data_IF_537375631520
#
_entry.id   IF_537375631520
#
_cell.length_a   1.000
_cell.length_b   1.000
_cell.length_c   1.000
_cell.angle_alpha   90.00
_cell.angle_beta   90.00
_cell.angle_gamma   90.00
#
_symmetry.space_group_name_H-M   'P 1'
#
loop_
_entity.id
_entity.type
_entity.pdbx_description
1 polymer ?
#
# COMPACT_ATOMS: atom_id res chain seq x y z
N UNK A 1 -16.70 16.25 12.94
CA UNK A 1 -15.50 17.37 12.39
C UNK A 1 -14.10 16.83 12.56
N UNK A 2 -13.97 16.67 11.67
CA UNK A 2 -12.13 16.85 11.19
C UNK A 2 -11.32 17.89 12.15
N UNK A 3 -10.32 17.16 12.69
CA UNK A 3 -9.10 18.30 13.34
C UNK A 3 -7.63 18.39 12.65
N UNK A 4 -6.70 18.94 12.89
CA UNK A 4 -5.62 18.59 12.00
C UNK A 4 -4.47 19.63 12.90
N UNK A 5 -3.41 19.18 12.65
CA UNK A 5 -2.34 19.46 13.34
C UNK A 5 -1.62 20.25 12.76
N UNK A 6 -0.83 21.51 13.37
CA UNK A 6 -0.05 22.58 12.08
C UNK A 6 1.24 22.81 13.25
N UNK A 7 2.17 23.11 12.76
CA UNK A 7 3.50 23.13 12.73
C UNK A 7 3.88 24.26 12.04
N UNK A 8 4.87 25.24 12.96
CA UNK A 8 5.20 26.30 12.13
C UNK A 8 6.73 25.78 11.83
N UNK A 9 7.12 25.73 10.13
CA UNK A 9 8.11 25.20 9.26
C UNK A 9 9.23 25.82 9.67
N UNK A 10 9.06 27.70 10.38
CA UNK A 10 10.67 28.17 10.70
C UNK A 10 11.01 28.20 12.38
N UNK A 11 10.18 27.93 13.45
CA UNK A 11 10.98 27.66 14.57
C UNK A 11 10.15 26.84 15.49
N UNK A 12 9.59 25.91 14.84
CA UNK A 12 8.33 24.74 15.27
C UNK A 12 7.95 24.62 16.31
N UNK A 13 7.05 25.86 16.62
CA UNK A 13 5.71 26.28 17.19
C UNK A 13 4.82 25.16 16.92
N UNK A 14 3.87 24.23 17.52
CA UNK A 14 3.09 23.74 17.29
C UNK A 14 1.72 23.91 17.94
N UNK A 15 0.49 23.49 17.24
CA UNK A 15 -0.69 23.54 17.78
C UNK A 15 -2.10 22.61 16.93
N UNK A 16 -2.58 22.28 17.36
CA UNK A 16 -4.05 21.75 16.98
C UNK A 16 -5.14 22.96 16.11
N UNK A 17 -5.85 23.12 15.53
CA UNK A 17 -7.13 23.39 14.97
C UNK A 17 -7.97 22.21 14.16
N UNK A 18 -9.33 22.70 14.61
CA UNK A 18 -10.61 22.30 13.57
C UNK A 18 -12.21 22.81 14.80
N UNK A 19 -12.94 22.73 13.92
CA UNK A 19 -14.43 23.42 13.95
C UNK A 19 -15.02 22.78 15.52
N UNK A 20 -15.89 23.87 16.03
CA UNK A 20 -16.78 23.97 16.75
C UNK A 20 -17.32 25.16 17.01
N UNK A 21 -18.47 25.38 16.39
CA UNK A 21 -19.51 26.54 16.85
C UNK A 21 -18.81 27.69 16.78
N UNK A 22 -18.46 27.87 15.39
CA UNK A 22 -17.44 29.34 14.96
C UNK A 22 -16.43 29.83 15.85
N UNK A 23 -15.80 28.79 16.12
CA UNK A 23 -14.82 28.73 16.49
C UNK A 23 -13.73 27.50 16.65
N UNK A 24 -12.29 27.93 16.26
CA UNK A 24 -11.44 26.48 16.32
C UNK A 24 -10.97 25.66 17.59
N UNK A 25 -10.96 24.98 17.95
CA UNK A 25 -10.48 23.67 18.95
C UNK A 25 -9.38 23.32 18.50
N UNK A 26 -8.34 23.39 19.18
CA UNK A 26 -7.26 22.23 19.56
C UNK A 26 -7.60 20.89 20.80
N UNK A 27 -7.28 19.37 19.76
CA UNK A 27 -7.26 18.77 20.01
C UNK A 27 -5.69 17.67 20.97
N UNK A 28 -5.88 17.15 21.99
CA UNK A 28 -4.97 16.30 22.07
C UNK A 28 -5.14 14.82 22.33
N UNK A 29 -4.83 13.65 21.59
CA UNK A 29 -5.70 12.52 21.63
C UNK A 29 -4.63 11.73 23.24
N UNK A 30 -3.60 12.10 23.63
CA UNK A 30 -2.71 11.40 24.66
C UNK A 30 -3.43 12.05 26.42
N UNK A 31 -3.60 13.37 25.96
CA UNK A 31 -4.48 13.97 27.62
C UNK A 31 -5.97 14.31 27.01
N UNK A 32 -6.66 14.21 26.49
CA UNK A 32 -7.97 14.53 25.95
C UNK A 32 -8.65 15.77 25.95
N UNK A 33 -7.39 16.57 26.15
CA UNK A 33 -7.97 18.54 26.09
C UNK A 33 -8.44 19.23 25.16
N UNK A 34 -9.34 20.34 25.30
CA UNK A 34 -9.51 20.96 23.90
C UNK A 34 -8.92 22.44 24.36
N UNK A 35 -8.70 23.47 23.24
CA UNK A 35 -8.40 24.64 23.64
C UNK A 35 -8.88 25.53 22.33
N UNK A 36 -9.48 26.87 22.44
CA UNK A 36 -10.87 27.63 21.72
C UNK A 36 -9.47 28.97 20.94
N UNK A 37 -9.70 28.91 19.57
CA UNK A 37 -8.79 29.76 18.64
C UNK A 37 -10.11 30.89 17.64
N UNK A 38 -9.94 32.01 17.24
CA UNK A 38 -11.03 32.66 16.90
C UNK A 38 -11.08 32.10 15.01
N UNK A 39 -12.13 32.07 14.67
CA UNK A 39 -12.39 31.69 13.06
C UNK A 39 -11.40 32.35 12.44
N UNK A 40 -11.22 33.74 12.17
CA UNK A 40 -10.85 34.42 11.21
C UNK A 40 -9.48 34.05 10.25
N UNK A 41 -8.81 33.13 10.93
CA UNK A 41 -7.19 32.91 10.56
C UNK A 41 -7.25 31.86 9.20
N UNK A 42 -7.44 32.96 7.92
CA UNK A 42 -6.90 32.65 6.73
C UNK A 42 -5.55 32.62 6.53
N UNK A 43 -4.86 33.85 7.45
CA UNK A 43 -3.77 34.49 7.62
C UNK A 43 -3.33 34.37 8.94
N UNK A 44 -3.03 33.22 9.39
CA UNK A 44 -2.75 32.68 11.32
C UNK A 44 -0.94 32.78 10.92
N UNK A 45 -0.60 33.92 11.56
CA UNK A 45 0.55 34.08 11.79
C UNK A 45 1.39 33.34 13.08
N UNK A 46 2.36 33.12 13.23
CA UNK A 46 3.28 32.65 14.22
C UNK A 46 3.50 33.84 15.47
N UNK A 47 3.02 32.82 16.43
CA UNK A 47 3.01 33.60 17.92
C UNK A 47 4.15 34.06 18.36
N UNK A 48 5.42 33.40 17.61
CA UNK A 48 6.83 33.05 18.23
C UNK A 48 7.23 34.24 17.04
N UNK A 49 7.44 33.75 15.97
CA UNK A 49 8.21 34.75 14.84
C UNK A 49 7.85 35.03 13.69
N UNK A 50 6.33 35.49 13.93
CA UNK A 50 5.52 35.97 13.11
C UNK A 50 5.15 35.59 11.41
N UNK A 51 6.32 34.40 11.26
CA UNK A 51 5.72 33.43 9.99
C UNK A 51 4.33 33.25 9.30
N UNK A 52 3.98 33.20 8.34
CA UNK A 52 2.56 32.37 7.56
C UNK A 52 2.56 31.13 8.27
N UNK A 53 1.63 30.92 8.41
CA UNK A 53 0.76 29.23 9.12
C UNK A 53 0.18 28.82 7.77
N UNK A 54 0.10 28.15 7.51
CA UNK A 54 -0.13 27.43 6.54
C UNK A 54 -1.63 26.84 6.70
N UNK A 55 -3.05 27.35 6.93
CA UNK A 55 -4.23 27.10 7.39
C UNK A 55 -5.10 26.33 6.91
N UNK A 56 -5.38 26.91 5.09
CA UNK A 56 -6.13 26.35 4.21
C UNK A 56 -6.12 24.74 3.35
N UNK A 57 -5.00 24.17 3.94
CA UNK A 57 -4.81 23.02 3.41
C UNK A 57 -3.42 22.25 4.03
N UNK A 58 -4.42 21.60 5.10
CA UNK A 58 -2.99 20.80 5.98
C UNK A 58 -1.73 19.82 5.44
N UNK A 59 -0.51 20.60 4.83
CA UNK A 59 0.32 19.78 4.20
C UNK A 59 1.04 19.06 5.38
N UNK A 60 0.60 17.82 5.09
CA UNK A 60 1.74 16.59 5.65
C UNK A 60 3.11 16.07 5.20
N UNK A 61 3.93 16.56 6.21
CA UNK A 61 5.74 16.68 5.61
C UNK A 61 5.76 15.58 6.11
N UNK A 62 5.86 14.36 5.47
CA UNK A 62 6.40 13.12 5.61
C UNK A 62 8.02 13.14 4.89
N UNK A 63 8.88 14.51 5.84
CA UNK A 63 10.33 14.59 5.32
C UNK A 63 10.74 13.25 5.29
N UNK A 64 10.76 12.56 6.06
CA UNK A 64 11.60 11.05 6.21
C UNK A 64 11.18 10.03 4.70
N UNK A 65 9.84 9.97 4.62
CA UNK A 65 9.18 9.37 3.46
C UNK A 65 10.25 9.80 2.18
N UNK A 66 9.98 10.53 2.19
CA UNK A 66 10.00 11.78 0.94
C UNK A 66 11.65 11.92 1.19
N UNK A 67 12.36 11.65 1.83
CA UNK A 67 13.86 11.31 1.87
C UNK A 67 14.48 10.22 1.27
N UNK A 68 13.16 9.36 1.81
CA UNK A 68 13.74 7.33 1.62
C UNK A 68 13.57 7.73 -0.09
N UNK A 69 12.23 8.01 -0.56
CA UNK A 69 12.07 8.21 -1.69
C UNK A 69 13.05 8.75 -2.59
N UNK A 70 13.51 9.84 -2.04
CA UNK A 70 15.28 10.15 -3.28
C UNK A 70 16.45 9.22 -2.58
N UNK A 71 16.81 8.40 -1.84
CA UNK A 71 17.86 7.73 -1.48
C UNK A 71 17.72 6.35 -2.42
N UNK A 72 16.31 6.01 -2.66
CA UNK A 72 16.27 4.95 -2.95
C UNK A 72 16.16 4.79 -4.62
N UNK A 73 15.36 5.87 -4.83
CA UNK A 73 15.84 5.80 -6.68
C UNK A 73 17.13 6.44 -6.82
N UNK A 74 18.14 7.50 -6.13
CA UNK A 74 19.44 7.41 -6.34
C UNK A 74 20.44 6.10 -6.10
N UNK A 75 19.98 5.63 -5.18
CA UNK A 75 20.22 4.06 -4.90
C UNK A 75 19.95 3.01 -6.29
N UNK A 76 18.80 3.13 -6.87
CA UNK A 76 18.78 2.00 -7.72
C UNK A 76 19.20 2.79 -8.92
N UNK A 77 19.38 4.01 -9.02
CA UNK A 77 20.72 4.46 -10.69
C UNK A 77 22.06 4.59 -10.46
N UNK A 78 22.46 4.31 -8.98
CA UNK A 78 23.81 4.08 -8.73
C UNK A 78 24.53 2.50 -8.82
N UNK A 79 23.24 1.52 -9.09
CA UNK A 79 23.15 -0.04 -9.35
C UNK A 79 23.14 -0.82 -7.65
N UNK A 80 22.15 -0.11 -6.93
CA UNK A 80 21.73 -0.71 -5.94
C UNK A 80 20.18 -0.97 -5.29
N UNK A 81 19.22 -0.95 -6.79
CA UNK A 81 17.71 -1.43 -6.08
C UNK A 81 16.91 -1.60 -4.96
N UNK A 82 17.99 -2.15 -4.57
CA UNK A 82 17.56 -3.12 -2.97
C UNK A 82 16.41 -2.24 -2.21
N UNK A 83 17.21 -1.31 -1.86
CA UNK A 83 15.90 -0.08 -1.24
C UNK A 83 14.50 0.03 -1.90
N UNK A 84 14.63 0.59 -3.19
CA UNK A 84 13.96 0.94 -4.02
C UNK A 84 12.64 -0.53 -3.63
N UNK A 85 12.97 -1.35 -4.33
CA UNK A 85 12.07 -2.76 -3.59
C UNK A 85 11.43 -2.76 -2.87
N UNK A 86 12.23 -2.48 -1.75
CA UNK A 86 11.31 -2.37 0.22
C UNK A 86 10.56 -1.61 -0.37
N UNK A 87 10.37 -0.73 -1.15
CA UNK A 87 8.98 0.83 -0.93
C UNK A 87 7.86 0.08 -1.61
N UNK A 88 8.05 -0.40 -3.08
CA UNK A 88 7.28 -0.75 -3.67
C UNK A 88 6.15 -1.85 -2.97
N UNK A 89 5.14 -1.42 -3.17
CA UNK A 89 4.18 -1.93 -2.21
C UNK A 89 4.19 -3.36 -3.35
N UNK A 90 4.50 -4.58 -2.06
CA UNK A 90 3.47 -6.06 -2.48
C UNK A 90 2.57 -6.16 -2.49
N UNK A 91 2.15 -6.06 -3.62
CA UNK A 91 0.29 -6.21 -3.61
C UNK A 91 0.29 -7.15 -4.55
N UNK A 92 -0.53 -8.12 -3.87
CA UNK A 92 -1.15 -9.64 -4.28
C UNK A 92 -2.02 -9.53 -5.48
N UNK A 93 -1.33 -10.07 -6.81
CA UNK A 93 -1.54 -10.29 -7.75
C UNK A 93 -3.13 -10.57 -8.11
N UNK A 94 -3.85 -10.88 -7.03
CA UNK A 94 -5.63 -11.53 -6.71
C UNK A 94 -5.69 -11.17 -5.50
N UNK A 95 -7.17 -10.77 -5.52
CA UNK A 95 -7.37 -10.32 -4.22
C UNK A 95 -8.63 -11.77 -3.61
N UNK A 96 -8.02 -11.80 -2.39
CA UNK A 96 -8.89 -12.70 -1.75
C UNK A 96 -9.32 -12.27 -0.22
N UNK A 97 -10.08 -12.82 0.68
CA UNK A 97 -10.97 -12.48 1.81
C UNK A 97 -10.21 -13.24 2.51
N UNK A 98 -9.36 -13.15 2.89
CA UNK A 98 -8.98 -14.09 3.95
C UNK A 98 -9.37 -13.44 5.26
N UNK A 99 -10.39 -12.69 5.55
CA UNK A 99 -10.82 -12.29 6.64
C UNK A 99 -11.70 -13.18 7.10
N UNK A 100 -10.98 -13.77 9.04
CA UNK A 100 -11.84 -14.59 9.65
C UNK A 100 -13.62 -14.27 9.87
N UNK A 101 -14.35 -15.01 9.05
CA UNK A 101 -16.49 -14.81 9.52
C UNK A 101 -15.84 -14.64 11.26
N UNK A 102 -16.85 -13.58 11.39
CA UNK A 102 -17.13 -13.36 13.07
C UNK A 102 -17.89 -13.80 13.52
N UNK A 103 -17.56 -14.28 14.69
CA UNK A 103 -19.14 -14.59 15.65
C UNK A 103 -20.08 -14.03 16.00
N UNK A 104 -21.50 -14.26 15.56
CA UNK A 104 -22.52 -13.52 15.70
C UNK A 104 -23.35 -14.37 17.54
N UNK A 105 -23.92 -13.00 17.74
CA UNK A 105 -24.39 -13.20 19.35
C UNK A 105 -25.31 -14.59 19.25
N UNK A 106 -26.11 -15.17 18.22
CA UNK A 106 -26.79 -16.38 18.44
C UNK A 106 -25.59 -17.42 18.03
N UNK A 107 -24.98 -17.63 17.64
CA UNK A 107 -23.79 -18.66 17.54
C UNK A 107 -23.93 -19.47 18.71
N UNK A 108 -24.09 -21.10 19.14
CA UNK A 108 -23.25 -21.53 20.18
C UNK A 108 -22.15 -21.61 20.68
N UNK A 109 -21.80 -21.54 21.66
CA UNK A 109 -20.55 -21.40 22.20
C UNK A 109 -19.34 -21.77 21.81
N UNK A 110 -19.27 -23.34 20.94
CA UNK A 110 -18.06 -23.70 20.86
C UNK A 110 -17.62 -23.03 19.70
N UNK A 111 -18.99 -22.78 18.57
CA UNK A 111 -18.40 -21.42 17.46
C UNK A 111 -17.75 -20.71 17.75
N UNK A 112 -18.61 -19.99 18.71
CA UNK A 112 -18.01 -18.60 19.10
C UNK A 112 -16.61 -18.34 19.45
N UNK A 113 -16.30 -19.44 20.74
CA UNK A 113 -15.09 -19.89 21.10
C UNK A 113 -14.14 -20.26 19.54
N UNK A 114 -14.47 -20.76 18.93
CA UNK A 114 -13.73 -21.18 17.29
C UNK A 114 -13.03 -20.28 16.42
N UNK A 115 -14.05 -19.04 15.94
CA UNK A 115 -13.92 -17.61 15.74
C UNK A 115 -13.32 -16.83 15.75
N UNK A 116 -13.38 -16.44 18.00
CA UNK A 116 -12.51 -15.60 18.31
C UNK A 116 -11.34 -16.64 18.44
N UNK A 117 -10.85 -17.80 18.61
CA UNK A 117 -9.59 -17.87 18.25
C UNK A 117 -9.04 -18.07 16.86
N UNK A 118 -9.39 -17.93 16.34
CA UNK A 118 -9.01 -17.58 14.59
C UNK A 118 -9.04 -16.08 14.65
N UNK A 119 -9.75 -15.36 14.85
CA UNK A 119 -9.50 -13.77 15.25
C UNK A 119 -8.27 -13.59 16.18
N UNK A 120 -8.19 -13.95 17.13
CA UNK A 120 -6.77 -13.98 18.07
C UNK A 120 -5.23 -14.51 17.71
N UNK A 121 -5.74 -15.02 16.34
CA UNK A 121 -4.50 -15.57 15.64
C UNK A 121 -4.30 -17.18 15.92
N UNK A 122 -4.90 -17.78 16.54
CA UNK A 122 -4.60 -18.83 17.19
C UNK A 122 -5.28 -20.21 15.80
N UNK A 123 -4.50 -19.87 15.05
CA UNK A 123 -4.85 -20.70 13.74
C UNK A 123 -4.80 -22.01 13.88
N UNK A 124 -3.94 -22.75 14.78
CA UNK A 124 -3.80 -24.88 14.55
C UNK A 124 -5.06 -24.72 15.71
N UNK A 125 -5.29 -23.88 16.89
CA UNK A 125 -6.44 -24.35 17.49
C UNK A 125 -7.96 -24.27 17.22
N UNK A 126 -7.96 -22.87 16.59
CA UNK A 126 -9.17 -22.44 15.56
C UNK A 126 -9.39 -23.87 14.85
N UNK A 127 -8.73 -24.28 13.39
CA UNK A 127 -8.36 -25.24 13.13
C UNK A 127 -8.81 -26.49 13.45
N UNK A 128 -8.31 -27.21 14.66
CA UNK A 128 -8.70 -28.48 15.63
C UNK A 128 -10.56 -28.26 16.12
N UNK A 129 -10.66 -27.12 16.49
CA UNK A 129 -12.02 -26.96 17.28
C UNK A 129 -13.03 -26.99 15.83
N UNK A 130 -13.16 -26.52 14.93
CA UNK A 130 -13.62 -26.30 13.30
C UNK A 130 -13.72 -27.78 12.81
N UNK A 131 -12.67 -28.59 13.00
CA UNK A 131 -12.82 -29.46 12.44
C UNK A 131 -13.66 -30.79 13.31
N UNK A 132 -14.17 -30.61 14.24
CA UNK A 132 -14.58 -31.24 15.73
C UNK A 132 -16.08 -30.67 15.17
N UNK A 133 -16.76 -29.56 15.25
CA UNK A 133 -17.59 -29.00 14.50
C UNK A 133 -18.36 -29.38 13.47
N UNK A 134 -17.72 -29.89 12.38
CA UNK A 134 -17.54 -29.61 11.16
C UNK A 134 -18.19 -31.65 11.01
N UNK A 135 -17.62 -32.27 12.00
CA UNK A 135 -18.03 -33.57 12.19
C UNK A 135 -19.64 -34.10 12.09
N UNK A 136 -20.06 -34.63 11.30
CA UNK A 136 -21.11 -34.63 11.20
C UNK A 136 -22.48 -33.60 10.73
N UNK A 137 -21.65 -32.52 10.40
CA UNK A 137 -22.37 -31.01 10.09
C UNK A 137 -22.02 -31.03 8.45
N UNK A 138 -21.11 -31.76 7.71
CA UNK A 138 -20.53 -31.43 6.65
C UNK A 138 -21.50 -31.00 5.35
N UNK A 139 -23.03 -31.21 5.24
CA UNK A 139 -23.27 -30.59 4.42
C UNK A 139 -24.56 -29.89 4.64
N UNK A 140 -24.80 -29.29 6.46
CA UNK A 140 -25.78 -28.89 6.53
C UNK A 140 -25.07 -27.35 5.65
N UNK A 141 -26.21 -26.51 5.28
CA UNK A 141 -25.99 -25.49 4.34
C UNK A 141 -25.38 -24.22 5.45
N UNK A 142 -25.58 -24.21 6.68
CA UNK A 142 -25.01 -23.69 8.09
C UNK A 142 -23.35 -23.54 8.29
N UNK A 143 -23.07 -24.68 7.61
CA UNK A 143 -21.79 -25.36 7.65
C UNK A 143 -20.75 -24.51 6.86
N UNK A 144 -21.31 -23.90 5.58
CA UNK A 144 -19.93 -23.28 4.73
C UNK A 144 -19.33 -22.02 5.32
N UNK A 145 -19.56 -21.43 6.12
CA UNK A 145 -19.08 -20.30 7.23
C UNK A 145 -18.02 -20.70 7.86
N UNK A 146 -18.30 -21.88 8.75
CA UNK A 146 -17.22 -23.03 9.23
C UNK A 146 -16.35 -23.14 9.15
N UNK A 147 -16.51 -23.94 7.13
CA UNK A 147 -15.40 -24.50 6.12
C UNK A 147 -14.68 -23.52 5.72
N UNK A 148 -15.38 -22.26 5.90
CA UNK A 148 -14.54 -20.93 5.02
C UNK A 148 -13.66 -20.25 6.36
N UNK A 149 -14.24 -20.58 7.41
CA UNK A 149 -13.41 -19.93 9.07
C UNK A 149 -12.20 -21.48 8.92
N UNK A 150 -12.72 -22.54 8.80
CA UNK A 150 -11.40 -23.33 8.58
C UNK A 150 -10.47 -23.41 7.59
N UNK A 151 -10.81 -22.89 5.98
CA UNK A 151 -9.98 -22.45 4.76
C UNK A 151 -8.66 -21.08 5.67
N UNK A 152 -9.65 -20.62 6.17
CA UNK A 152 -8.29 -19.48 6.79
C UNK A 152 -7.48 -19.62 7.54
N UNK A 153 -8.10 -20.85 8.82
CA UNK A 153 -6.77 -21.20 9.71
C UNK A 153 -6.21 -22.22 8.70
N UNK A 154 -6.40 -22.57 7.81
CA UNK A 154 -5.15 -23.76 6.76
C UNK A 154 -4.16 -22.54 5.58
N UNK A 155 -5.00 -21.55 4.83
CA UNK A 155 -4.31 -20.89 4.78
C UNK A 155 -3.36 -19.96 5.90
N UNK A 156 -3.56 -19.09 6.56
CA UNK A 156 -2.70 -18.70 7.90
C UNK A 156 -1.78 -19.71 8.61
N UNK A 157 -1.92 -20.73 8.09
CA UNK A 157 -0.97 -22.20 8.30
C UNK A 157 0.18 -22.31 7.27
N UNK A 158 0.11 -22.15 6.35
CA UNK A 158 0.85 -21.86 5.18
C UNK A 158 0.39 -24.13 4.19
N UNK A 159 -1.15 -23.65 4.65
CA UNK A 159 -1.64 -25.13 3.83
C UNK A 159 -2.29 -24.69 2.71
N UNK A 160 -1.93 -23.86 1.73
CA UNK A 160 -2.63 -23.70 0.83
C UNK A 160 -3.92 -24.70 0.40
N UNK A 161 -2.97 -26.41 0.41
CA UNK A 161 -4.29 -27.47 -0.46
C UNK A 161 -5.06 -27.67 0.67
N UNK A 162 -4.86 -28.14 1.57
CA UNK A 162 -6.04 -27.73 2.91
C UNK A 162 -6.98 -26.71 2.67
N UNK A 163 -6.56 -25.59 2.19
CA UNK A 163 -7.43 -24.05 2.57
C UNK A 163 -8.64 -24.43 1.19
N UNK A 164 -8.03 -25.11 -0.37
CA UNK A 164 -8.89 -25.07 -1.23
C UNK A 164 -9.72 -26.25 -1.29
N UNK A 165 -9.53 -27.24 -0.48
CA UNK A 165 -10.47 -28.66 0.20
C UNK A 165 -11.30 -27.77 0.58
N UNK A 166 -11.27 -27.12 2.05
CA UNK A 166 -11.98 -26.86 3.09
C UNK A 166 -13.13 -25.63 2.08
N UNK A 167 -12.63 -24.67 1.02
CA UNK A 167 -12.94 -24.21 0.04
C UNK A 167 -14.33 -24.71 -0.76
N UNK A 168 -13.94 -25.94 -1.07
CA UNK A 168 -14.57 -26.40 -1.89
C UNK A 168 -15.42 -27.37 -0.85
N UNK A 169 -15.15 -27.93 0.33
CA UNK A 169 -16.44 -27.86 1.13
C UNK A 169 -17.42 -26.98 1.55
N UNK A 170 -17.34 -25.53 1.84
CA UNK A 170 -17.79 -24.24 1.58
C UNK A 170 -18.68 -24.55 0.60
N UNK A 171 -18.21 -24.42 -0.42
CA UNK A 171 -19.45 -24.26 -1.86
C UNK A 171 -20.22 -25.48 -2.03
N UNK A 172 -19.54 -27.06 -1.47
CA UNK A 172 -20.91 -27.67 -0.96
C UNK A 172 -21.86 -27.58 -0.49
N UNK A 173 -21.47 -27.06 0.48
CA UNK A 173 -22.40 -26.44 1.99
C UNK A 173 -23.56 -25.51 1.72
N UNK A 174 -22.99 -24.29 0.74
CA UNK A 174 -23.72 -23.17 0.12
C UNK A 174 -22.90 -22.82 -1.34
N UNK A 175 -23.26 -23.22 -2.53
CA UNK A 175 -23.32 -22.68 -3.43
C UNK A 175 -22.93 -21.12 -3.94
N UNK A 176 -23.80 -20.56 -3.10
CA UNK A 176 -23.33 -19.27 -2.78
C UNK A 176 -22.81 -18.16 -2.28
N UNK A 177 -22.03 -19.24 -2.03
CA UNK A 177 -20.84 -18.80 -1.22
C UNK A 177 -19.51 -17.67 -1.64
N UNK A 178 -19.83 -16.74 -2.47
CA UNK A 178 -19.00 -15.71 -3.07
C UNK A 178 -17.44 -15.71 -2.47
N UNK A 179 -17.12 -15.44 -1.12
CA UNK A 179 -16.21 -15.41 -0.55
C UNK A 179 -15.62 -16.42 -0.90
N UNK A 180 -15.69 -17.95 -0.55
CA UNK A 180 -15.40 -19.03 -0.99
C UNK A 180 -14.97 -19.44 -2.50
N UNK A 181 -15.62 -19.11 -3.12
CA UNK A 181 -15.39 -18.85 -4.67
C UNK A 181 -14.38 -18.38 -4.93
N UNK A 182 -14.22 -16.83 -5.03
CA UNK A 182 -13.32 -15.74 -4.54
C UNK A 182 -11.90 -16.52 -4.22
N UNK A 183 -11.58 -16.79 -2.81
CA UNK A 183 -10.90 -17.30 -2.28
C UNK A 183 -9.95 -18.82 -2.84
N UNK A 184 -10.48 -19.26 -3.57
CA UNK A 184 -10.33 -20.69 -4.04
C UNK A 184 -9.76 -20.45 -5.72
N UNK A 185 -10.49 -19.43 -6.16
CA UNK A 185 -10.21 -18.89 -7.73
C UNK A 185 -8.27 -18.11 -7.21
N UNK A 186 -8.37 -17.70 -6.55
CA UNK A 186 -7.11 -17.47 -6.04
C UNK A 186 -6.18 -18.21 -6.12
N UNK A 187 -6.27 -19.20 -5.14
CA UNK A 187 -5.69 -20.63 -4.93
C UNK A 187 -4.80 -21.22 -5.80
N UNK A 188 -6.38 -21.16 -7.24
CA UNK A 188 -6.08 -22.21 -8.27
C UNK A 188 -5.52 -21.56 -9.10
N UNK A 189 -5.71 -19.50 -9.68
CA UNK A 189 -4.79 -19.06 -10.11
C UNK A 189 -3.45 -19.14 -10.09
N UNK A 190 -3.34 -18.81 -8.76
CA UNK A 190 -1.81 -18.92 -8.26
C UNK A 190 -0.62 -20.26 -8.90
N UNK A 191 -1.20 -21.40 -8.33
CA UNK A 191 -0.70 -22.59 -9.10
C UNK A 191 -1.26 -22.94 -10.82
N UNK A 192 -0.89 -21.78 -11.51
CA UNK A 192 -1.65 -22.02 -12.72
C UNK A 192 -2.96 -22.93 -13.12
N UNK A 193 -3.89 -22.99 -13.05
CA UNK A 193 -5.40 -23.25 -13.45
C UNK A 193 -6.20 -22.14 -13.60
N UNK A 194 -5.73 -21.68 -14.48
CA UNK A 194 -6.42 -20.77 -15.28
C UNK A 194 -7.88 -20.60 -15.91
N UNK A 195 -7.90 -22.00 -16.08
CA UNK A 195 -9.56 -22.07 -16.32
C UNK A 195 -9.95 -22.99 -15.17
N UNK A 196 -9.98 -23.28 -14.42
CA UNK A 196 -10.44 -23.46 -12.91
C UNK A 196 -10.51 -21.67 -11.97
N UNK A 197 -9.57 -21.06 -12.35
CA UNK A 197 -9.90 -19.32 -11.35
C UNK A 197 -10.84 -19.66 -11.98
N UNK A 198 -10.75 -19.28 -13.68
CA UNK A 198 -11.58 -18.37 -14.12
C UNK A 198 -13.31 -18.79 -14.11
N UNK A 199 -13.56 -20.13 -13.98
CA UNK A 199 -15.04 -20.53 -13.63
C UNK A 199 -14.77 -19.86 -11.83
N UNK A 200 -14.41 -19.78 -10.84
CA UNK A 200 -14.75 -19.30 -9.54
C UNK A 200 -15.16 -17.83 -9.85
N UNK A 201 -14.19 -17.28 -10.80
CA UNK A 201 -14.49 -15.75 -10.68
C UNK A 201 -15.54 -15.02 -11.02
N UNK A 202 -16.07 -16.01 -12.37
CA UNK A 202 -17.01 -15.98 -13.07
C UNK A 202 -18.25 -15.73 -12.04
N UNK A 203 -18.45 -16.90 -11.30
CA UNK A 203 -19.43 -17.25 -10.39
C UNK A 203 -19.45 -16.85 -9.05
N UNK A 204 -18.37 -15.71 -8.48
CA UNK A 204 -18.17 -14.78 -8.03
C UNK A 204 -18.90 -13.34 -7.81
N UNK A 205 -19.41 -13.42 -9.00
CA UNK A 205 -20.64 -11.78 -9.08
C UNK A 205 -19.75 -10.96 -9.59
N UNK A 206 -19.94 -9.50 -9.49
CA UNK A 206 -19.68 -8.43 -10.24
C UNK A 206 -19.16 -7.19 -9.10
N UNK A 207 -19.33 -8.05 -7.79
CA UNK A 207 -18.65 -6.75 -6.94
C UNK A 207 -16.80 -6.56 -7.27
N UNK A 208 -16.22 -5.60 -6.63
CA UNK A 208 -15.03 -5.38 -6.80
C UNK A 208 -13.94 -6.31 -6.87
N UNK A 209 -13.68 -7.19 -5.91
CA UNK A 209 -12.50 -8.41 -5.66
C UNK A 209 -12.84 -9.24 -7.26
N UNK A 210 -14.42 -9.54 -7.66
CA UNK A 210 -14.31 -10.44 -8.89
C UNK A 210 -14.09 -10.08 -9.91
N UNK A 211 -14.07 -8.77 -10.44
CA UNK A 211 -13.55 -7.54 -11.48
C UNK A 211 -12.48 -7.95 -11.27
N UNK A 212 -11.50 -7.48 -10.03
CA UNK A 212 -10.21 -7.39 -10.27
C UNK A 212 -9.75 -8.81 -10.99
N UNK A 213 -9.91 -9.54 -10.24
CA UNK A 213 -9.18 -11.21 -10.16
C UNK A 213 -9.76 -11.74 -11.23
N UNK A 214 -10.86 -11.32 -12.58
CA UNK A 214 -10.92 -11.65 -13.54
C UNK A 214 -10.25 -10.85 -14.53
N UNK A 215 -10.15 -9.56 -14.62
CA UNK A 215 -8.86 -8.89 -15.22
C UNK A 215 -7.38 -9.40 -15.00
N UNK A 216 -7.23 -9.25 -13.37
CA UNK A 216 -6.19 -9.96 -13.51
C UNK A 216 -5.25 -10.95 -13.64
N UNK A 217 -6.23 -11.74 -13.76
CA UNK A 217 -6.23 -13.37 -14.20
C UNK A 217 -5.70 -13.28 -16.15
N UNK A 218 -6.69 -12.45 -16.77
CA UNK A 218 -6.37 -12.31 -18.08
C UNK A 218 -4.72 -11.78 -18.32
N UNK A 219 -4.44 -10.74 -17.49
CA UNK A 219 -3.30 -10.20 -17.54
C UNK A 219 -2.01 -11.19 -16.99
N UNK A 220 -2.33 -11.61 -16.31
CA UNK A 220 -1.29 -13.04 -15.51
C UNK A 220 -1.26 -14.53 -16.20
N UNK A 221 -2.36 -14.90 -17.15
CA UNK A 221 -2.31 -15.59 -17.93
C UNK A 221 -1.71 -15.61 -19.31
N UNK A 222 -1.73 -14.73 -19.95
CA UNK A 222 -1.34 -13.70 -20.79
C UNK A 222 0.56 -13.80 -20.70
N UNK A 223 0.30 -12.89 -19.37
CA UNK A 223 2.15 -12.29 -19.71
C UNK A 223 3.26 -14.15 -19.25
N UNK A 224 2.38 -15.08 -18.61
CA UNK A 224 3.13 -16.44 -17.90
C UNK A 224 3.34 -17.17 -19.42
N UNK A 225 2.49 -16.86 -20.24
CA UNK A 225 2.27 -17.67 -21.54
C UNK A 225 3.39 -17.04 -22.68
N UNK A 226 3.25 -15.47 -23.01
CA UNK A 226 3.76 -14.90 -23.98
C UNK A 226 5.24 -14.91 -24.15
N UNK A 227 5.86 -14.92 -24.67
CA UNK A 227 7.02 -14.00 -24.55
C UNK A 227 7.28 -12.53 -24.47
N UNK A 228 6.35 -12.17 -25.11
CA UNK A 228 6.87 -10.20 -25.38
C UNK A 228 5.09 -10.01 -24.25
N UNK A 229 4.82 -8.72 -24.94
CA UNK A 229 3.90 -8.17 -24.27
C UNK A 229 2.25 -9.21 -24.86
N UNK A 230 1.49 -8.84 -24.07
CA UNK A 230 -0.10 -9.29 -24.10
C UNK A 230 -0.22 -8.90 -25.36
N UNK A 231 -1.97 -9.68 -25.75
CA UNK A 231 -2.15 -8.61 -26.85
C UNK A 231 -2.73 -7.39 -26.51
N UNK A 232 -3.12 -6.64 -27.11
CA UNK A 232 -3.70 -4.83 -27.01
C UNK A 232 -5.40 -4.93 -26.38
N UNK A 233 -6.02 -6.11 -27.34
CA UNK A 233 -7.17 -6.08 -27.43
C UNK A 233 -7.39 -6.88 -26.06
N UNK A 234 -6.69 -7.88 -25.58
CA UNK A 234 -6.91 -8.55 -24.08
C UNK A 234 -6.41 -7.78 -23.20
N UNK A 235 -5.59 -7.19 -23.38
CA UNK A 235 -4.90 -5.56 -22.16
C UNK A 235 -6.65 -4.58 -22.02
N UNK A 236 -6.97 -4.56 -23.27
CA UNK A 236 -8.18 -3.60 -23.72
C UNK A 236 -9.63 -4.20 -22.84
N UNK A 237 -9.68 -5.57 -22.67
CA UNK A 237 -10.81 -6.25 -22.33
C UNK A 237 -10.44 -6.26 -20.99
N UNK A 238 -9.20 -6.47 -20.35
CA UNK A 238 -9.27 -6.33 -19.01
C UNK A 238 -9.34 -5.28 -18.36
N UNK A 239 -8.90 -4.40 -18.68
CA UNK A 239 -9.25 -2.62 -18.55
C UNK A 239 -10.73 -2.55 -18.10
N UNK A 240 -11.41 -3.09 -18.91
CA UNK A 240 -12.76 -2.77 -18.80
C UNK A 240 -14.03 -3.46 -18.11
N UNK A 241 -13.20 -4.91 -17.80
CA UNK A 241 -13.32 -5.59 -16.28
C UNK A 241 -13.10 -4.67 -15.11
N UNK A 242 -11.88 -4.63 -15.24
CA UNK A 242 -11.69 -4.15 -13.76
C UNK A 242 -12.40 -2.94 -13.24
N UNK A 243 -12.28 -2.81 -12.00
CA UNK A 243 -12.48 -1.66 -10.95
C UNK A 243 -12.26 -0.07 -11.82
N UNK A 244 -12.30 0.75 -12.00
CA UNK A 244 -11.61 1.90 -11.76
C UNK A 244 -10.27 2.36 -11.42
N UNK A 245 -9.16 2.44 -12.12
CA UNK A 245 -7.81 2.77 -11.39
C UNK A 245 -8.19 4.19 -10.97
N UNK A 246 -7.26 4.18 -9.81
CA UNK A 246 -6.77 5.25 -8.62
C UNK A 246 -5.55 5.54 -8.39
N UNK A 247 -5.21 6.99 -8.95
CA UNK A 247 -3.34 7.29 -8.13
C UNK A 247 -3.25 6.74 -7.00
N UNK A 248 -3.94 6.68 -5.79
CA UNK A 248 -3.32 6.41 -5.06
C UNK A 248 -2.28 5.32 -4.76
N UNK A 249 -1.25 5.22 -3.69
CA UNK A 249 -0.46 4.49 -4.43
C UNK A 249 -0.94 3.13 -3.50
N UNK A 250 -2.06 2.27 -2.75
CA UNK A 250 -2.47 1.45 -2.33
C UNK A 250 -3.00 0.60 -3.12
N UNK A 251 -3.73 1.40 -4.43
CA UNK A 251 -4.62 1.00 -5.25
C UNK A 251 -3.89 0.10 -6.10
N UNK A 252 -4.76 -0.94 -6.73
CA UNK A 252 -4.19 -1.95 -7.88
C UNK A 252 -4.70 -1.14 -9.27
N UNK A 253 -3.77 -1.32 -10.01
CA UNK A 253 -4.01 -1.01 -11.55
C UNK A 253 -3.17 -2.12 -12.66
N UNK A 254 -4.04 -2.70 -13.51
CA UNK A 254 -3.80 -3.20 -14.80
C UNK A 254 -2.14 -2.54 -15.17
N UNK A 255 -1.79 -1.60 -14.94
CA UNK A 255 -0.23 -1.01 -15.68
C UNK A 255 0.56 -1.52 -14.59
N UNK A 256 0.87 -1.47 -13.37
CA UNK A 256 1.34 -1.72 -12.25
C UNK A 256 1.46 -2.91 -11.85
N UNK A 257 0.45 -4.14 -12.25
CA UNK A 257 0.56 -5.63 -12.58
C UNK A 257 0.88 -6.09 -13.75
N UNK A 258 1.29 -5.56 -14.77
CA UNK A 258 1.45 -5.75 -16.09
C UNK A 258 3.04 -5.49 -15.81
N UNK A 259 3.73 -4.32 -15.50
CA UNK A 259 4.90 -3.93 -15.61
C UNK A 259 5.51 -4.71 -14.20
N UNK A 260 5.03 -5.22 -12.96
CA UNK A 260 5.30 -6.21 -12.21
C UNK A 260 5.26 -7.79 -12.47
N UNK A 261 4.90 -8.08 -13.31
CA UNK A 261 4.74 -9.32 -14.07
C UNK A 261 5.84 -9.37 -14.99
N UNK A 262 6.22 -8.94 -16.03
CA UNK A 262 7.30 -8.42 -16.46
C UNK A 262 8.31 -8.61 -16.50
N UNK A 263 8.99 -8.04 -14.78
CA UNK A 263 10.02 -7.82 -14.25
C UNK A 263 10.43 -9.32 -13.65
N UNK A 264 8.91 -9.90 -13.19
CA UNK A 264 9.53 -10.68 -12.31
C UNK A 264 9.67 -11.97 -13.58
N UNK A 265 8.42 -11.90 -14.64
CA UNK A 265 9.05 -13.22 -15.62
C UNK A 265 10.27 -12.65 -16.30
N UNK A 266 10.95 -11.89 -16.65
CA UNK A 266 12.55 -11.38 -16.66
C UNK A 266 13.55 -12.06 -15.53
N UNK A 267 13.40 -11.60 -14.57
CA UNK A 267 14.43 -11.91 -13.08
C UNK A 267 14.59 -13.62 -13.48
N UNK A 268 13.30 -14.29 -13.44
CA UNK A 268 12.89 -15.66 -13.20
C UNK A 268 13.32 -16.48 -14.40
N UNK A 269 14.11 -15.82 -15.69
CA UNK A 269 15.04 -16.78 -16.60
C UNK A 269 16.91 -16.09 -16.45
N UNK A 270 16.99 -15.50 -15.32
CA UNK A 270 18.08 -15.29 -15.13
C UNK A 270 18.49 -13.87 -15.14
N UNK A 271 20.05 -13.71 -15.17
CA UNK A 271 20.65 -12.15 -14.69
C UNK A 271 20.96 -11.43 -15.55
N UNK A 272 20.95 -11.80 -17.04
CA UNK A 272 21.01 -11.22 -17.95
C UNK A 272 19.55 -10.55 -18.69
N UNK A 273 19.08 -9.64 -18.73
CA UNK A 273 17.94 -9.40 -19.77
C UNK A 273 18.43 -9.52 -21.09
N UNK A 274 16.71 -9.62 -21.67
CA UNK A 274 17.05 -9.88 -23.28
C UNK A 274 16.91 -9.03 -23.87
N UNK A 275 17.39 -8.48 -25.39
CA UNK A 275 17.06 -7.06 -25.95
C UNK A 275 15.17 -7.54 -25.69
N UNK A 276 14.40 -8.88 -26.01
CA UNK A 276 12.94 -9.20 -25.67
C UNK A 276 12.62 -8.90 -24.47
N UNK A 277 12.73 -9.08 -23.65
CA UNK A 277 12.70 -8.84 -22.25
C UNK A 277 13.13 -6.74 -22.24
N UNK A 278 13.80 -6.38 -22.69
CA UNK A 278 13.71 -4.80 -22.48
C UNK A 278 12.90 -3.99 -22.86
N UNK A 279 12.63 -4.47 -24.43
CA UNK A 279 11.73 -3.93 -25.33
C UNK A 279 10.56 -4.32 -24.78
N UNK A 280 10.27 -5.39 -23.81
CA UNK A 280 8.77 -5.47 -23.48
C UNK A 280 8.08 -5.01 -22.03
N UNK A 281 9.29 -4.38 -21.33
CA UNK A 281 9.29 -3.80 -20.16
C UNK A 281 9.20 -1.96 -20.48
N UNK A 282 9.68 -1.49 -21.56
CA UNK A 282 9.23 -0.24 -22.01
C UNK A 282 8.01 -0.41 -23.19
N UNK A 283 7.55 -1.29 -23.48
CA UNK A 283 6.33 -1.24 -23.91
C UNK A 283 5.25 -1.39 -22.66
N UNK A 284 5.37 -2.35 -21.62
CA UNK A 284 3.97 -2.39 -20.36
C UNK A 284 4.50 -1.15 -19.72
N UNK A 285 5.67 -0.22 -19.49
CA UNK A 285 5.61 1.12 -18.83
C UNK A 285 4.52 1.76 -19.58
N UNK A 286 4.38 1.82 -20.89
CA UNK A 286 3.52 2.88 -22.02
C UNK A 286 1.94 2.61 -21.23
N UNK A 287 1.52 1.59 -20.39
CA UNK A 287 0.23 1.13 -19.95
C UNK A 287 0.11 1.53 -18.74
N UNK A 288 0.78 1.87 -18.28
CA UNK A 288 0.79 2.67 -16.99
C UNK A 288 -0.29 3.62 -16.79
N UNK A 289 -1.12 3.80 -15.86
CA UNK A 289 -2.41 4.16 -16.20
C UNK A 289 -2.42 5.83 -15.19
N UNK A 290 -1.23 6.00 -15.15
CA UNK A 290 -0.55 7.61 -14.33
C UNK A 290 0.74 7.49 -14.06
N UNK A 291 1.22 8.55 -13.94
CA UNK A 291 2.75 8.78 -13.66
C UNK A 291 3.12 9.41 -12.50
N UNK A 292 2.35 8.82 -11.46
CA UNK A 292 2.80 9.00 -9.96
C UNK A 292 4.24 8.48 -9.72
N UNK A 293 4.37 9.05 -8.40
CA UNK A 293 5.93 8.33 -7.90
C UNK A 293 6.08 6.79 -8.14
N UNK A 294 5.06 6.27 -7.71
CA UNK A 294 4.87 4.56 -7.64
C UNK A 294 5.32 3.95 -8.84
N UNK A 295 4.56 4.61 -10.19
CA UNK A 295 4.57 3.90 -11.93
C UNK A 295 5.95 4.17 -12.02
N UNK A 296 6.22 5.69 -11.85
CA UNK A 296 7.83 5.64 -12.20
C UNK A 296 8.85 4.69 -11.01
N UNK A 297 8.51 4.91 -10.31
CA UNK A 297 10.12 3.92 -9.07
C UNK A 297 9.30 2.58 -9.92
N UNK A 298 8.57 1.89 -10.20
CA UNK A 298 8.39 0.81 -10.80
C UNK A 298 9.23 0.26 -11.68
N UNK A 299 9.15 1.78 -12.85
CA UNK A 299 9.86 1.30 -13.97
C UNK A 299 11.36 1.47 -13.64
N UNK A 300 12.21 2.49 -12.72
CA UNK A 300 13.13 2.17 -12.53
C UNK A 300 13.92 1.00 -11.67
N UNK A 301 12.69 0.62 -10.78
CA UNK A 301 13.27 -0.99 -10.26
C UNK A 301 13.28 -1.74 -11.25
N UNK A 302 12.53 -1.77 -13.18
CA UNK A 302 12.44 -2.89 -13.48
C UNK A 302 13.94 -2.66 -14.40
N UNK A 303 14.08 -0.94 -15.31
CA UNK A 303 15.20 -0.97 -15.87
C UNK A 303 17.03 -1.21 -14.78
N UNK A 304 16.80 -0.78 -13.22
CA UNK A 304 18.05 -1.35 -12.83
C UNK A 304 18.35 -2.72 -12.50
N UNK A 305 17.22 -3.72 -12.18
CA UNK A 305 16.96 -4.80 -12.17
C UNK A 305 17.69 -5.86 -13.66
N UNK A 306 17.27 -5.24 -14.55
CA UNK A 306 17.95 -5.66 -15.62
C UNK A 306 18.83 -4.89 -16.53
N UNK A 307 19.40 -4.26 -15.62
CA UNK A 307 20.93 -3.43 -16.44
C UNK A 307 20.49 -3.22 -17.32
N UNK A 308 19.28 -1.92 -17.84
CA UNK A 308 18.77 -0.90 -18.38
C UNK A 308 20.14 0.23 -18.64
N UNK A 309 20.67 0.70 -18.65
CA UNK A 309 21.30 1.65 -17.92
C UNK A 309 20.57 3.04 -18.79
N UNK A 310 20.79 2.81 -20.19
CA UNK A 310 20.51 4.19 -20.47
C UNK A 310 18.95 4.29 -20.00
N UNK A 311 18.03 3.74 -20.17
CA UNK A 311 16.57 3.64 -19.69
C UNK A 311 16.69 3.59 -18.54
N UNK A 312 17.36 3.47 -17.42
CA UNK A 312 17.17 3.54 -16.05
C UNK A 312 17.69 5.02 -15.49
N UNK A 313 18.60 5.52 -16.47
CA UNK A 313 18.91 6.91 -16.05
C UNK A 313 17.63 8.46 -16.98
N UNK A 314 17.48 7.73 -17.78
CA UNK A 314 16.00 8.57 -18.18
C UNK A 314 14.72 8.85 -17.72
N UNK A 315 14.76 7.59 -16.63
CA UNK A 315 13.92 8.02 -15.66
C UNK A 315 14.31 8.47 -14.35
N UNK A 316 15.41 7.29 -14.12
CA UNK A 316 15.58 7.99 -12.46
C UNK A 316 16.38 9.78 -12.32
N UNK A 317 16.71 10.22 -13.38
CA UNK A 317 17.51 11.32 -13.12
C UNK A 317 16.11 12.60 -13.04
N UNK A 318 15.18 12.41 -14.07
CA UNK A 318 13.82 13.53 -13.74
C UNK A 318 12.86 13.17 -12.64
N UNK A 319 13.17 12.04 -12.12
CA UNK A 319 12.33 11.52 -11.05
C UNK A 319 13.16 11.98 -9.81
N UNK A 320 14.72 11.70 -9.59
CA UNK A 320 15.26 12.28 -8.70
C UNK A 320 15.56 13.86 -8.83
N UNK A 321 15.59 14.54 -9.48
CA UNK A 321 15.56 15.78 -9.71
C UNK A 321 13.81 16.27 -9.19
N UNK A 322 12.78 15.86 -9.28
CA UNK A 322 11.23 16.65 -8.73
C UNK A 322 11.58 15.95 -7.18
N UNK A 323 11.79 15.06 -6.85
CA UNK A 323 11.77 14.08 -5.78
C UNK A 323 12.47 15.39 -4.85
N UNK A 324 13.56 15.66 -5.33
CA UNK A 324 14.91 16.89 -4.62
C UNK A 324 13.83 18.22 -4.76
N UNK A 325 13.82 18.61 -5.87
CA UNK A 325 13.28 19.60 -5.53
C UNK A 325 11.65 20.06 -5.06
N UNK A 326 10.71 18.95 -4.78
CA UNK A 326 9.67 19.20 -3.77
C UNK A 326 10.26 18.97 -2.38
N UNK A 327 10.98 18.14 -1.84
CA UNK A 327 11.70 18.04 -0.83
C UNK A 327 12.15 19.37 -0.51
N UNK A 328 13.59 20.33 -1.51
CA UNK A 328 13.80 21.39 -1.25
C UNK A 328 12.63 22.52 -1.03
N UNK A 329 11.58 22.53 -1.27
CA UNK A 329 10.49 23.59 -1.26
C UNK A 329 9.68 23.18 0.13
N UNK A 330 9.83 22.11 0.33
CA UNK A 330 9.27 22.32 2.16
C UNK A 330 9.91 23.38 3.00
N UNK A 331 8.44 23.80 3.92
CA UNK A 331 9.01 24.64 5.03
C UNK A 331 10.30 24.15 5.81
N UNK A 332 10.45 22.97 6.37
CA UNK A 332 11.30 22.64 7.12
C UNK A 332 13.07 23.36 6.52
N UNK A 333 12.83 22.78 5.26
CA UNK A 333 14.37 22.59 4.51
C UNK A 333 14.65 24.09 4.11
N UNK A 334 13.49 25.22 4.20
CA UNK A 334 13.87 26.38 3.96
C UNK A 334 14.01 27.07 5.01
N UNK A 335 13.55 26.52 5.65
CA UNK A 335 13.77 27.15 7.65
C UNK A 335 15.16 27.24 8.00
N UNK A 336 15.73 27.79 9.13
CA UNK A 336 17.07 27.61 9.39
C UNK A 336 17.10 26.38 10.27
N UNK A 337 16.24 25.59 10.74
CA UNK A 337 16.69 24.22 11.34
C UNK A 337 16.84 23.72 10.55
N UNK A 338 16.38 23.72 9.25
CA UNK A 338 16.46 22.79 8.15
C UNK A 338 17.72 22.87 7.32
N UNK A 339 18.39 23.66 7.48
CA UNK A 339 19.62 24.39 6.79
C UNK A 339 20.81 23.06 6.58
N UNK A 340 21.15 22.19 6.86
CA UNK A 340 21.37 20.93 7.13
C UNK A 340 21.09 19.84 5.73
N UNK A 341 19.54 19.99 5.98
CA UNK A 341 18.93 19.14 4.70
C UNK A 341 18.86 20.04 3.64
N UNK A 342 18.83 21.58 3.48
CA UNK A 342 19.03 21.97 2.03
C UNK A 342 20.17 22.13 1.37
N UNK A 343 21.65 21.96 2.17
CA UNK A 343 22.27 22.13 2.12
C UNK A 343 23.35 20.92 1.39
N UNK A 344 22.40 19.54 1.90
CA UNK A 344 22.49 18.24 0.97
C UNK A 344 21.55 18.35 -0.28
N UNK A 345 20.41 18.38 0.09
CA UNK A 345 19.73 18.85 -1.01
C UNK A 345 20.09 19.44 -2.38
N UNK A 346 20.92 20.73 -2.11
CA UNK A 346 22.00 21.36 -3.15
C UNK A 346 22.97 20.25 -4.07
N UNK A 347 23.49 19.73 -3.11
CA UNK A 347 24.70 19.07 -3.25
C UNK A 347 24.20 17.87 -3.99
N UNK A 348 23.04 17.39 -3.85
CA UNK A 348 22.45 16.06 -4.91
C UNK A 348 21.83 16.96 -5.89
N UNK A 349 21.36 18.04 -6.02
CA UNK A 349 20.85 18.56 -7.28
C UNK A 349 21.96 18.81 -8.02
N UNK A 350 23.30 19.45 -7.81
CA UNK A 350 24.43 19.08 -8.64
C UNK A 350 25.00 18.21 -9.31
N UNK A 351 24.67 17.07 -8.20
CA UNK A 351 25.39 16.00 -8.76
C UNK A 351 24.75 14.76 -9.25
N UNK A 352 23.16 15.27 -9.35
CA UNK A 352 22.30 14.85 -10.62
C UNK A 352 22.18 15.22 -11.92
N UNK A 353 22.74 16.64 -11.45
CA UNK A 353 22.75 17.41 -13.11
C UNK A 353 24.01 16.86 -13.74
N UNK A 354 25.03 16.53 -12.84
CA UNK A 354 26.51 16.30 -13.25
C UNK A 354 26.55 14.07 -13.64
N UNK A 355 24.98 13.97 -13.48
CA UNK A 355 25.04 12.92 -14.17
C UNK A 355 25.81 11.85 -13.34
N UNK A 356 26.06 12.18 -11.73
CA UNK A 356 26.80 11.07 -10.81
C UNK A 356 25.83 10.78 -9.48
N UNK A 357 25.37 10.25 -9.89
CA UNK A 357 23.65 9.22 -8.50
C UNK A 357 24.56 8.77 -7.60
N UNK A 358 26.12 8.22 -7.56
CA UNK A 358 26.77 7.71 -6.37
C UNK A 358 26.95 9.05 -5.27
N UNK A 359 27.26 10.10 -6.10
CA UNK A 359 27.79 11.56 -5.23
C UNK A 359 26.37 11.93 -4.94
N UNK A 360 25.11 11.91 -5.85
CA UNK A 360 24.06 12.36 -5.23
C UNK A 360 23.69 11.69 -4.03
N UNK A 361 24.10 10.32 -4.23
CA UNK A 361 23.19 9.20 -2.70
C UNK A 361 23.81 9.64 -1.81
N UNK A 362 25.08 9.98 -1.63
CA UNK A 362 26.36 10.09 -0.96
C UNK A 362 25.80 10.77 0.01
N UNK A 363 25.52 12.33 -0.36
CA UNK A 363 24.96 13.51 -0.51
C UNK A 363 23.38 13.84 0.69
N UNK A 364 22.94 12.64 0.61
CA UNK A 364 21.24 12.77 1.21
C UNK A 364 21.17 11.45 2.22
N UNK A 365 21.91 10.37 2.05
CA UNK A 365 22.20 9.15 2.40
C UNK A 365 22.20 9.39 4.13
N UNK A 366 23.37 10.10 4.50
CA UNK A 366 23.49 10.04 5.90
C UNK A 366 22.19 10.90 6.81
N UNK A 367 21.20 11.20 5.75
CA UNK A 367 20.33 12.10 6.46
C UNK A 367 19.37 11.02 7.08
N UNK A 368 19.50 10.47 6.58
CA UNK A 368 18.48 8.77 6.66
C UNK A 368 18.95 7.96 8.64
N UNK A 369 20.14 8.65 9.08
CA UNK A 369 20.32 8.36 9.95
C UNK A 369 19.80 8.96 11.18
N UNK A 370 19.23 10.19 10.54
CA UNK A 370 18.68 11.42 11.96
C UNK A 370 17.73 10.98 12.03
N UNK A 371 17.28 10.50 13.71
CA UNK A 371 16.51 10.81 14.07
C UNK A 371 14.99 11.48 14.48
N UNK A 372 15.89 12.93 14.56
CA UNK A 372 14.99 14.43 14.22
C UNK A 372 14.35 14.20 12.68
N UNK A 373 14.82 13.68 11.52
CA UNK A 373 14.02 13.49 10.41
C UNK A 373 12.83 12.31 10.60
N UNK A 374 13.44 11.17 10.99
CA UNK A 374 12.69 9.58 11.53
C UNK A 374 11.50 10.38 12.23
N UNK A 375 11.73 11.71 13.00
CA UNK A 375 10.73 12.07 13.81
C UNK A 375 10.34 13.60 13.18
N UNK A 376 9.49 13.65 11.97
CA UNK A 376 8.46 14.72 11.86
C UNK A 376 7.60 13.92 13.22
N UNK A 377 7.77 13.56 14.34
CA UNK A 377 6.80 13.76 15.36
C UNK A 377 6.12 14.90 16.03
N UNK A 378 4.66 14.63 15.85
CA UNK A 378 4.17 15.44 16.90
C UNK A 378 4.14 15.07 17.95
N UNK A 379 5.06 16.16 19.12
CA UNK A 379 5.07 15.74 20.67
C UNK A 379 4.10 16.36 21.30
N UNK A 380 3.28 15.41 21.36
CA UNK A 380 2.21 16.09 22.69
C UNK A 380 2.96 16.83 23.82
N UNK A 381 2.55 18.58 23.52
CA UNK A 381 2.58 19.57 24.26
C UNK A 381 2.74 19.18 26.15
N UNK A 382 1.79 18.24 26.13
CA UNK A 382 1.42 17.93 28.07
C UNK A 382 2.54 16.62 28.37
N UNK A 383 2.45 15.62 27.63
CA UNK A 383 3.20 14.66 28.19
C UNK A 383 4.09 14.22 27.52
N UNK A 384 4.91 14.62 26.13
CA UNK A 384 5.96 14.45 25.29
C UNK A 384 5.90 12.74 24.68
N UNK A 385 4.90 12.47 24.44
CA UNK A 385 5.23 10.76 23.96
C UNK A 385 4.78 10.50 23.50
N UNK A 386 3.77 11.27 22.48
CA UNK A 386 2.94 10.87 21.31
C UNK A 386 3.73 10.98 19.56
N UNK A 387 2.71 9.88 18.88
CA UNK A 387 2.92 10.63 16.97
C UNK A 387 1.51 10.08 16.76
N UNK A 388 0.71 10.83 15.89
CA UNK A 388 -0.02 10.36 15.10
C UNK A 388 0.28 10.02 13.68
N UNK A 389 0.91 8.78 13.36
CA UNK A 389 0.41 7.84 11.74
C UNK A 389 -1.24 7.82 11.50
N UNK A 390 -1.77 8.52 10.84
CA UNK A 390 -3.51 8.32 10.40
C UNK A 390 -3.40 6.88 9.03
N UNK A 391 -3.19 5.60 9.35
CA UNK A 391 -4.01 4.41 9.17
C UNK A 391 -5.53 4.64 9.64
N UNK A 392 -6.64 4.71 8.13
CA UNK A 392 -7.78 5.22 8.48
C UNK A 392 -8.46 4.60 9.61
N UNK A 393 -9.50 5.36 10.06
CA UNK A 393 -10.31 4.61 11.23
C UNK A 393 -11.90 4.76 10.41
N UNK A 394 -12.66 4.00 10.06
CA UNK A 394 -14.20 4.05 9.98
C UNK A 394 -14.87 4.58 11.24
N UNK A 395 -15.76 5.05 10.95
CA UNK A 395 -17.17 5.14 11.69
C UNK A 395 -17.45 4.21 12.63
N UNK A 396 -17.30 4.30 13.63
CA UNK A 396 -18.37 3.09 14.95
C UNK A 396 -19.25 4.18 15.53
N UNK A 397 -20.17 4.67 15.39
CA UNK A 397 -21.79 4.88 16.25
C UNK A 397 -21.64 3.46 17.09
N UNK A 398 -20.95 3.24 18.37
CA UNK A 398 -21.73 2.73 19.52
C UNK A 398 -20.94 2.93 21.05
N UNK A 399 -21.82 3.77 21.66
CA UNK A 399 -21.92 3.58 23.34
C UNK A 399 -21.05 3.49 23.95
N UNK A 400 -20.72 4.16 25.18
CA UNK A 400 -20.78 3.98 26.52
C UNK A 400 -21.17 4.56 27.40
N UNK A 401 -21.90 5.29 27.97
CA UNK A 401 -22.61 4.96 29.29
C UNK A 401 -21.86 6.16 30.20
N UNK A 402 -22.71 7.50 29.91
CA UNK A 402 -23.12 7.74 31.36
C UNK A 402 -24.32 8.14 31.17
#
# INVERSE_FOLDING_TARGET
MARWHVTCGTCAFEAWIGAHDETLDAWCEACQHATELPAAATLAQCPRCDAALTTGAPAFEELFGDLQNVCAVLGAWAGDPAPLRSLLPDRPRFLADWTPPAAVPSDPFEIQASLEALEHGWFADAGSRLAALLEGRRSDPSSARLWLARATAAWRLSDPAAAETYLAHALEADPQARNARLDRGVLRARRGDWSLAREDFAHAGDGHEARWNRAALEVAEAVTKARGMPEPERLRAARDEAPPPSAYWSDHTLGRLLVTMVIERALARGAASTTEDEETLREAARELEFDTFWDRALVVYGCAALGMANDLEAVAAPLARELIARLSAQPFAQGEVGGFLALALEAAQAAVQERMPRRARAAVAPLLARHDLIHFRIPCRSCRLGTIGVDMCEEREEDALA
#
